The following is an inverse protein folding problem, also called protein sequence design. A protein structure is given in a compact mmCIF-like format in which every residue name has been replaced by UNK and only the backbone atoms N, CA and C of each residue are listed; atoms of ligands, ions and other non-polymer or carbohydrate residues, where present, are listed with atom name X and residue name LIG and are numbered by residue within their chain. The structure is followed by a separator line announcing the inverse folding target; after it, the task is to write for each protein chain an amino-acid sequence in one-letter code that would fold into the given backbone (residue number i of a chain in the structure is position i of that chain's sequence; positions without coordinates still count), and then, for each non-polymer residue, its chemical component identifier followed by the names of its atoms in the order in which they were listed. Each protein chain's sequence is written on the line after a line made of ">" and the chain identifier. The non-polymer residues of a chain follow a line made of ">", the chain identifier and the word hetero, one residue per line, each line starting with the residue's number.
data_IF_862174559130
#
_entry.id   IF_862174559130
#
_cell.length_a   1.000
_cell.length_b   1.000
_cell.length_c   1.000
_cell.angle_alpha   90.00
_cell.angle_beta   90.00
_cell.angle_gamma   90.00
#
_symmetry.space_group_name_H-M   'P 1'
#
loop_
_entity.id
_entity.type
_entity.pdbx_description
1 polymer ?
#
# COMPACT_ATOMS: atom_id res chain seq x y z
N UNK A 1 9.17 8.85 -15.10
CA UNK A 1 8.42 8.05 -14.33
C UNK A 1 6.97 7.78 -14.69
N UNK A 2 6.45 6.15 -14.00
CA UNK A 2 5.60 5.76 -14.28
C UNK A 2 4.29 6.50 -13.09
N UNK A 3 3.34 6.77 -13.97
CA UNK A 3 2.10 7.28 -12.77
C UNK A 3 1.11 6.06 -13.16
N UNK A 4 -0.12 6.07 -11.94
CA UNK A 4 -1.08 5.15 -11.81
C UNK A 4 -2.37 5.93 -12.62
N UNK A 5 -2.05 6.75 -13.05
CA UNK A 5 -3.20 7.73 -13.53
C UNK A 5 -2.86 9.29 -13.63
N UNK A 6 -3.29 9.98 -15.16
CA UNK A 6 -3.34 10.88 -15.59
C UNK A 6 -4.86 11.49 -16.48
N UNK A 7 -5.21 12.22 -15.85
CA UNK A 7 -6.35 12.80 -16.29
C UNK A 7 -6.25 13.54 -17.84
N UNK A 8 -7.25 12.84 -18.80
CA UNK A 8 -7.08 12.92 -19.64
C UNK A 8 -8.10 14.72 -20.64
N UNK A 9 -9.04 14.91 -19.81
CA UNK A 9 -9.48 15.79 -19.68
C UNK A 9 -9.72 16.70 -18.58
N UNK A 10 -10.67 17.82 -18.86
CA UNK A 10 -11.08 18.50 -17.80
C UNK A 10 -12.49 19.35 -18.60
N UNK A 11 -13.52 18.82 -18.21
CA UNK A 11 -15.00 19.04 -18.75
C UNK A 11 -15.52 20.28 -17.83
N UNK A 12 -16.26 21.48 -18.73
CA UNK A 12 -16.98 22.19 -18.24
C UNK A 12 -18.49 22.48 -18.29
N UNK A 13 -19.25 23.07 -18.15
CA UNK A 13 -20.82 22.92 -18.52
C UNK A 13 -20.67 23.59 -19.70
N UNK A 14 -21.50 22.73 -20.56
CA UNK A 14 -21.66 23.54 -21.90
C UNK A 14 -20.59 22.57 -23.21
N UNK A 15 -19.83 21.67 -22.39
CA UNK A 15 -18.66 21.38 -23.47
C UNK A 15 -19.42 20.37 -23.97
N UNK A 16 -19.50 19.97 -24.78
CA UNK A 16 -19.24 18.51 -25.72
C UNK A 16 -18.78 17.23 -25.12
N UNK A 17 -19.18 16.24 -24.85
CA UNK A 17 -18.66 15.09 -24.56
C UNK A 17 -19.05 14.42 -25.37
N UNK A 18 -17.46 13.88 -26.00
CA UNK A 18 -17.05 12.42 -27.00
C UNK A 18 -16.81 11.15 -25.88
N UNK A 19 -17.26 10.35 -27.25
CA UNK A 19 -16.91 8.83 -26.79
C UNK A 19 -15.54 8.77 -26.46
N UNK A 20 -14.55 9.31 -27.54
CA UNK A 20 -13.28 9.15 -27.30
C UNK A 20 -12.95 9.98 -25.80
N UNK A 21 -13.25 11.36 -25.38
CA UNK A 21 -13.15 11.64 -24.08
C UNK A 21 -13.56 11.07 -23.02
N UNK A 22 -14.52 9.82 -22.79
CA UNK A 22 -15.09 8.92 -21.85
C UNK A 22 -14.11 8.13 -22.13
N UNK A 23 -13.77 7.18 -23.32
CA UNK A 23 -12.78 6.25 -23.76
C UNK A 23 -11.56 6.61 -23.05
N UNK A 24 -11.10 7.43 -23.00
CA UNK A 24 -9.56 8.32 -22.55
C UNK A 24 -9.71 8.04 -20.88
N UNK A 25 -10.37 9.08 -20.58
CA UNK A 25 -10.23 8.62 -18.99
C UNK A 25 -10.61 7.40 -18.88
N UNK A 26 -11.76 6.03 -19.17
CA UNK A 26 -11.53 5.02 -18.37
C UNK A 26 -10.33 4.49 -18.70
N UNK A 27 -9.92 4.64 -19.98
CA UNK A 27 -8.50 3.74 -20.05
C UNK A 27 -7.62 3.98 -19.15
N UNK A 28 -7.54 5.61 -18.78
CA UNK A 28 -6.46 5.37 -17.43
C UNK A 28 -6.90 5.01 -16.45
N UNK A 29 -8.03 5.00 -15.91
CA UNK A 29 -8.49 4.29 -14.72
C UNK A 29 -8.09 2.96 -14.76
N UNK A 30 -8.37 1.99 -16.07
CA UNK A 30 -7.69 0.78 -16.14
C UNK A 30 -6.64 0.51 -15.78
N UNK A 31 -5.53 1.33 -16.76
CA UNK A 31 -4.26 1.48 -16.56
C UNK A 31 -3.92 1.39 -15.17
N UNK A 32 -4.45 2.29 -14.12
CA UNK A 32 -4.15 2.99 -13.42
C UNK A 32 -4.24 1.41 -12.28
N UNK A 33 -5.31 1.09 -12.59
CA UNK A 33 -5.18 -0.19 -11.48
C UNK A 33 -4.69 -1.64 -11.75
N UNK A 34 -4.38 -1.78 -13.09
CA UNK A 34 -3.47 -3.00 -13.97
C UNK A 34 -2.36 -3.01 -12.73
N UNK A 35 -1.89 -4.53 -12.56
CA UNK A 35 -0.45 -4.73 -12.49
C UNK A 35 0.47 -4.44 -12.93
N UNK A 36 1.60 -3.96 -11.67
CA UNK A 36 2.57 -2.89 -12.29
C UNK A 36 3.97 -4.16 -11.84
N UNK A 37 4.72 -4.97 -12.68
CA UNK A 37 5.53 -5.36 -12.49
C UNK A 37 7.11 -4.98 -12.37
N UNK A 38 7.26 -3.98 -12.70
CA UNK A 38 8.55 -2.73 -13.04
C UNK A 38 8.43 -2.02 -12.73
N UNK A 39 9.36 -1.65 -12.10
CA UNK A 39 9.79 -0.05 -11.98
C UNK A 39 9.53 0.93 -13.12
N UNK A 40 9.87 0.72 -14.49
CA UNK A 40 9.48 1.21 -15.79
C UNK A 40 8.29 1.25 -16.14
N UNK A 41 7.44 0.59 -15.55
CA UNK A 41 6.05 0.14 -16.06
C UNK A 41 4.97 2.00 -16.07
N UNK A 42 4.63 2.19 -17.58
CA UNK A 42 4.11 3.10 -17.85
C UNK A 42 2.08 2.92 -17.19
N UNK A 43 2.13 2.07 -16.93
CA UNK A 43 0.78 1.51 -16.82
C UNK A 43 0.99 0.75 -14.98
N UNK A 44 -0.33 0.75 -14.60
CA UNK A 44 -0.81 0.16 -13.01
C UNK A 44 0.27 1.13 -11.89
N UNK A 45 0.08 0.16 -10.56
CA UNK A 45 0.59 0.92 -9.42
C UNK A 45 0.94 0.64 -8.60
N UNK A 46 2.02 0.86 -7.69
CA UNK A 46 2.94 0.26 -6.92
C UNK A 46 2.46 1.25 -5.60
N UNK A 47 2.84 0.26 -4.36
CA UNK A 47 2.80 1.24 -2.77
C UNK A 47 4.26 1.45 -2.35
N UNK A 48 5.06 2.29 -2.99
CA UNK A 48 6.56 2.18 -2.84
C UNK A 48 6.51 3.71 -2.32
N UNK A 49 5.43 4.25 -2.20
CA UNK A 49 6.03 6.29 -2.30
C UNK A 49 6.55 7.23 -3.03
N UNK A 50 7.02 6.49 -4.51
CA UNK A 50 7.22 7.28 -5.17
C UNK A 50 5.99 8.32 -5.79
N UNK A 51 6.55 9.21 -6.22
CA UNK A 51 5.20 10.16 -7.05
C UNK A 51 4.53 9.98 -8.13
N UNK A 52 3.30 9.91 -8.03
CA UNK A 52 2.55 9.25 -8.76
C UNK A 52 1.72 7.40 -8.62
N UNK A 53 2.61 7.28 -7.56
CA UNK A 53 2.26 5.89 -7.19
C UNK A 53 1.21 5.68 -5.94
N UNK A 54 0.88 4.89 -4.98
CA UNK A 54 0.67 4.29 -4.00
C UNK A 54 1.36 4.91 -2.66
N UNK A 55 1.17 5.04 -1.58
CA UNK A 55 2.17 4.87 -0.51
C UNK A 55 2.75 4.13 0.20
N UNK A 56 3.80 3.96 0.81
CA UNK A 56 4.30 2.70 1.27
C UNK A 56 2.84 2.10 2.43
N UNK A 57 3.10 0.72 2.59
CA UNK A 57 2.11 -0.08 3.40
C UNK A 57 3.08 -0.18 4.49
N UNK A 58 2.53 0.49 5.59
CA UNK A 58 3.30 0.25 6.80
C UNK A 58 2.56 -0.98 7.99
N UNK A 59 2.00 -1.64 7.51
CA UNK A 59 0.92 -2.43 8.16
C UNK A 59 0.04 -3.45 7.63
N UNK A 60 0.12 -4.91 7.96
CA UNK A 60 -0.54 -5.55 6.94
C UNK A 60 -0.99 -6.26 8.43
N UNK A 61 -2.34 -6.53 7.83
CA UNK A 61 -3.45 -7.37 8.56
C UNK A 61 -4.62 -8.22 8.17
N UNK A 62 -4.87 -9.54 9.46
CA UNK A 62 -6.32 -9.71 9.07
C UNK A 62 -7.56 -8.64 8.63
N UNK A 63 -8.96 -8.92 9.31
CA UNK A 63 -9.89 -8.13 8.78
C UNK A 63 -10.13 -7.39 9.95
N UNK A 64 -9.91 -7.53 11.25
CA UNK A 64 -10.52 -7.30 12.73
C UNK A 64 -8.86 -6.70 12.79
N UNK A 65 -7.70 -6.61 12.59
CA UNK A 65 -6.59 -6.36 12.46
C UNK A 65 -5.46 -6.66 13.82
N UNK A 66 -5.94 -7.74 14.52
CA UNK A 66 -5.50 -8.14 15.51
C UNK A 66 -4.41 -9.29 15.40
N UNK A 67 -4.26 -9.82 14.16
CA UNK A 67 -3.27 -10.35 13.32
C UNK A 67 -2.42 -9.44 12.77
N UNK A 68 -0.94 -9.00 12.77
CA UNK A 68 -0.65 -8.45 11.59
C UNK A 68 1.11 -7.72 12.14
N UNK A 69 1.10 -7.34 11.22
CA UNK A 69 3.17 -7.20 10.92
C UNK A 69 3.08 -5.57 10.91
N UNK A 70 3.73 -5.04 11.36
CA UNK A 70 3.58 -3.14 11.86
C UNK A 70 5.27 -2.88 11.22
N UNK A 71 5.21 -1.72 10.79
CA UNK A 71 6.64 -1.48 10.17
C UNK A 71 6.60 0.19 10.80
N UNK A 72 7.29 -0.09 12.57
CA UNK A 72 7.16 1.09 13.28
C UNK A 72 8.45 1.90 12.84
N UNK A 73 8.29 3.63 12.39
CA UNK A 73 9.20 3.99 11.86
C UNK A 73 9.54 4.99 13.18
N UNK A 74 8.79 5.78 14.49
CA UNK A 74 9.44 5.93 15.34
C UNK A 74 10.15 5.38 16.17
N UNK A 75 9.95 3.77 16.39
CA UNK A 75 11.06 2.90 17.47
C UNK A 75 11.79 2.49 16.20
N UNK A 76 12.42 2.48 14.81
CA UNK A 76 12.82 1.88 13.68
C UNK A 76 12.91 0.43 13.88
N UNK A 77 11.50 -0.46 14.25
CA UNK A 77 11.51 -1.80 13.97
C UNK A 77 10.45 -2.25 13.77
N UNK A 78 10.07 -3.89 13.30
CA UNK A 78 9.26 -4.01 12.95
C UNK A 78 8.47 -5.49 13.40
N UNK A 79 7.31 -5.04 13.86
CA UNK A 79 6.92 -5.83 14.89
C UNK A 79 5.76 -7.11 14.06
N UNK A 80 5.16 -7.93 15.17
CA UNK A 80 4.59 -9.46 14.63
C UNK A 80 3.64 -9.38 15.61
N UNK A 81 2.21 -9.17 15.37
CA UNK A 81 1.19 -9.27 16.63
C UNK A 81 0.51 -10.45 16.01
N UNK A 82 0.48 -11.38 17.31
CA UNK A 82 -1.21 -12.31 17.08
C UNK A 82 -1.74 -12.24 18.36
N UNK A 83 -2.92 -12.42 17.90
CA UNK A 83 -4.39 -11.86 18.59
C UNK A 83 -4.35 -13.11 19.78
N UNK A 84 -4.63 -12.72 20.64
CA UNK A 84 -4.40 -13.44 22.43
C UNK A 84 -5.58 -12.71 22.93
N UNK A 85 -6.77 -13.84 23.37
CA UNK A 85 -7.53 -12.76 24.42
C UNK A 85 -8.70 -11.53 23.75
N UNK A 86 -8.92 -11.51 22.47
CA UNK A 86 -9.15 -10.80 21.76
C UNK A 86 -8.24 -9.17 21.62
N UNK A 87 -7.05 -9.05 21.73
CA UNK A 87 -6.07 -7.94 21.85
C UNK A 87 -4.81 -8.28 21.27
N UNK A 88 -4.43 -7.43 19.84
CA UNK A 88 -3.36 -7.67 19.17
C UNK A 88 -2.31 -7.75 20.46
N UNK A 89 -1.26 -8.80 20.31
CA UNK A 89 -0.52 -9.11 21.45
C UNK A 89 1.13 -9.09 20.51
N UNK A 90 1.84 -7.94 20.62
CA UNK A 90 3.80 -8.17 20.03
C UNK A 90 4.01 -9.72 20.50
N UNK A 91 4.20 -10.60 19.40
CA UNK A 91 5.33 -11.75 20.10
C UNK A 91 6.75 -11.62 19.34
N UNK A 92 6.76 -11.49 18.57
CA UNK A 92 8.16 -10.82 18.03
C UNK A 92 8.78 -9.78 17.68
N UNK A 93 9.71 -8.86 17.55
CA UNK A 93 9.91 -7.46 16.90
C UNK A 93 11.56 -7.79 16.30
N UNK A 94 11.93 -7.21 15.16
CA UNK A 94 13.02 -6.99 14.24
C UNK A 94 13.34 -6.20 14.66
N UNK A 95 14.79 -5.36 14.98
CA UNK A 95 15.33 -4.04 14.92
C UNK A 95 16.93 -3.99 14.94
N UNK A 96 17.35 -3.15 14.82
CA UNK A 96 18.44 -3.44 14.72
C UNK A 96 19.66 -4.31 15.63
N UNK A 97 20.19 -4.97 15.05
CA UNK A 97 21.22 -6.05 15.73
C UNK A 97 20.76 -7.26 16.21
N UNK A 98 19.17 -7.15 16.19
CA UNK A 98 18.42 -7.71 17.35
C UNK A 98 17.25 -8.51 16.35
N UNK A 99 16.92 -10.00 16.46
CA UNK A 99 15.13 -10.32 16.74
C UNK A 99 15.63 -10.43 17.92
N UNK A 100 13.92 -9.87 18.75
CA UNK A 100 13.56 -9.91 19.89
C UNK A 100 12.08 -10.61 20.29
N UNK A 101 11.95 -11.27 21.13
CA UNK A 101 10.82 -11.96 21.61
C UNK A 101 10.40 -10.94 22.32
N UNK A 102 8.73 -10.66 22.42
CA UNK A 102 8.60 -9.70 23.59
C UNK A 102 7.26 -10.53 24.47
N UNK A 103 7.20 -10.06 25.72
CA UNK A 103 6.29 -10.31 26.59
C UNK A 103 6.28 -11.74 26.76
N UNK A 104 7.89 -11.97 27.46
CA UNK A 104 7.74 -13.59 27.86
C UNK A 104 7.70 -14.81 26.71
N UNK A 105 7.90 -14.28 25.76
CA UNK A 105 7.49 -15.23 24.88
C UNK A 105 9.04 -15.93 24.38
N UNK A 106 9.19 -16.97 24.34
CA UNK A 106 9.92 -18.08 23.71
C UNK A 106 10.10 -17.80 21.94
N UNK A 107 11.31 -17.93 21.52
CA UNK A 107 11.44 -18.02 20.02
C UNK A 107 12.09 -19.96 19.77
N UNK A 108 11.02 -20.93 19.68
CA UNK A 108 10.87 -22.28 19.60
C UNK A 108 11.59 -22.58 17.80
#
# INVERSE_FOLDING_TARGET
>A
MAQNYTRQSSMADGDTITAALFNNEYNQLVNAFAYSSSSASSTGHRHDGSTGQGGNVPQIGDLDFLNKVVVDGTNNRVGFFVEVSSSAVEQVRVQDGAIVPVTDNDID
#
